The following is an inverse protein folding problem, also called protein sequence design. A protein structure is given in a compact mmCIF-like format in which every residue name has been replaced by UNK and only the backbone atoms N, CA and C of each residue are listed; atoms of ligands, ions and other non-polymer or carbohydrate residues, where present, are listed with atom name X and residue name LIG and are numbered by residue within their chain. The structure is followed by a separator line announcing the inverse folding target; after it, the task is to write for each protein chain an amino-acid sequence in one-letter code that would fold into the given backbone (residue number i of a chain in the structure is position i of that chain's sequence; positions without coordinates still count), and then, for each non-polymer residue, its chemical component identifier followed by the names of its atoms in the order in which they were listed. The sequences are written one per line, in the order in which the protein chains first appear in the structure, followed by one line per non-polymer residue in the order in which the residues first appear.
data_IF_576770616136
#
_entry.id   IF_576770616136
#
_cell.length_a   1.000
_cell.length_b   1.000
_cell.length_c   1.000
_cell.angle_alpha   90.00
_cell.angle_beta   90.00
_cell.angle_gamma   90.00
#
_symmetry.space_group_name_H-M   'P 1'
#
loop_
_entity.id
_entity.type
_entity.pdbx_description
1 polymer ?
#
# COMPACT_ATOMS: atom_id res chain seq x y z
N UNK A 1 -3.81 16.04 1.35
CA UNK A 1 -4.02 15.48 1.91
C UNK A 1 -2.52 14.07 1.31
N UNK A 2 -1.98 13.31 1.73
CA UNK A 2 -1.13 11.75 1.27
C UNK A 2 -1.85 10.92 1.55
N UNK A 3 -1.64 9.35 0.80
CA UNK A 3 -2.38 8.64 1.49
C UNK A 3 -1.18 7.27 1.32
N UNK A 4 -0.49 6.66 2.17
CA UNK A 4 0.19 5.23 2.37
C UNK A 4 -0.21 4.42 2.80
N UNK A 5 0.01 3.41 1.56
CA UNK A 5 0.17 2.01 1.79
C UNK A 5 1.26 1.43 1.73
N UNK A 6 1.00 0.55 2.83
CA UNK A 6 2.48 -0.43 2.90
C UNK A 6 1.87 -2.09 2.51
N UNK A 7 2.78 -3.26 1.88
CA UNK A 7 2.25 -4.46 1.70
C UNK A 7 3.71 -4.87 2.06
N UNK A 8 3.64 -6.15 2.69
CA UNK A 8 4.74 -6.86 3.07
C UNK A 8 4.81 -8.09 1.57
N UNK A 9 6.34 -8.09 1.76
CA UNK A 9 6.96 -8.74 0.41
C UNK A 9 7.37 -10.30 1.29
N UNK A 10 7.74 -11.37 -0.17
CA UNK A 10 8.56 -12.44 -0.01
C UNK A 10 9.26 -12.50 -1.31
N UNK A 11 10.75 -12.09 -0.42
CA UNK A 11 11.81 -12.03 -1.88
C UNK A 11 12.94 -12.07 -1.28
N UNK A 12 13.85 -12.96 -2.58
CA UNK A 12 16.07 -13.10 -2.09
C UNK A 12 16.10 -11.56 -2.61
N UNK A 13 16.16 -10.48 -2.77
CA UNK A 13 16.17 -10.03 -3.24
C UNK A 13 16.71 -9.03 -2.00
N UNK A 14 18.31 -8.47 -2.36
CA UNK A 14 19.15 -7.82 -1.58
C UNK A 14 18.76 -6.62 -1.34
N UNK A 15 18.78 -5.67 0.00
CA UNK A 15 19.02 -4.24 -0.29
C UNK A 15 19.68 -4.04 1.10
N UNK A 16 20.77 -2.81 0.70
CA UNK A 16 21.89 -2.57 1.41
C UNK A 16 21.37 -1.47 2.85
N UNK A 17 19.98 -0.77 1.92
CA UNK A 17 19.58 0.35 2.50
C UNK A 17 17.95 0.53 2.28
N UNK A 18 17.22 1.57 3.08
CA UNK A 18 16.34 1.96 2.47
C UNK A 18 15.90 2.43 1.05
N UNK A 19 15.59 2.06 -0.02
CA UNK A 19 15.62 2.96 -1.02
C UNK A 19 14.61 3.80 -1.44
N UNK A 20 14.65 4.85 -1.41
CA UNK A 20 13.35 6.00 -2.32
C UNK A 20 13.08 6.28 -3.16
N UNK A 21 12.59 5.53 -4.22
CA UNK A 21 12.31 6.18 -5.42
C UNK A 21 11.11 7.24 -5.75
N UNK A 22 11.36 8.20 -6.42
CA UNK A 22 10.58 9.19 -6.71
C UNK A 22 9.81 9.29 -8.05
N UNK A 23 8.67 9.21 -8.36
CA UNK A 23 8.22 8.51 -9.81
C UNK A 23 6.71 9.75 -9.89
N UNK A 24 6.57 11.03 -10.65
CA UNK A 24 5.51 11.61 -10.46
C UNK A 24 4.95 12.40 -9.12
N UNK A 25 3.66 11.60 -8.63
CA UNK A 25 2.97 12.32 -7.50
C UNK A 25 2.91 11.22 -6.62
N UNK A 26 3.86 9.91 -7.22
CA UNK A 26 4.10 9.19 -5.88
C UNK A 26 5.34 8.64 -5.69
N UNK A 27 5.81 8.67 -4.42
CA UNK A 27 6.90 7.58 -3.68
C UNK A 27 6.83 6.39 -3.66
N UNK A 28 7.97 5.76 -3.85
CA UNK A 28 8.18 4.23 -3.38
C UNK A 28 9.31 3.96 -2.31
N UNK A 29 8.89 3.37 -1.51
CA UNK A 29 9.81 2.92 -0.57
C UNK A 29 10.16 1.51 -0.42
N UNK A 30 11.16 1.15 -0.57
CA UNK A 30 11.74 -0.15 -0.21
C UNK A 30 12.48 -0.69 1.13
N UNK A 31 11.84 -1.42 1.89
CA UNK A 31 12.23 -1.62 3.21
C UNK A 31 13.10 -2.92 3.22
N UNK A 32 14.35 -2.93 3.53
CA UNK A 32 15.19 -4.28 4.01
C UNK A 32 14.86 -4.36 4.94
N UNK A 33 14.49 -6.31 5.61
CA UNK A 33 14.79 -6.48 6.81
C UNK A 33 15.75 -6.66 7.63
N UNK A 34 16.16 -7.38 8.41
CA UNK A 34 17.35 -7.05 9.40
C UNK A 34 18.23 -7.60 8.69
N UNK A 35 17.86 -8.97 8.02
CA UNK A 35 18.97 -9.93 7.13
C UNK A 35 19.75 -9.29 5.69
N UNK A 36 18.80 -7.64 5.80
CA UNK A 36 19.26 -6.81 4.20
C UNK A 36 18.66 -7.42 3.09
N UNK A 37 17.29 -8.21 3.23
CA UNK A 37 16.45 -8.64 2.51
C UNK A 37 15.15 -7.87 2.05
N UNK A 38 14.70 -7.45 0.84
CA UNK A 38 13.77 -6.34 0.56
C UNK A 38 12.18 -7.46 1.19
N UNK A 39 11.66 -6.95 2.06
CA UNK A 39 10.24 -7.55 3.14
C UNK A 39 9.00 -6.60 3.05
N UNK A 40 9.21 -4.87 2.39
CA UNK A 40 8.27 -4.19 2.76
C UNK A 40 8.35 -3.31 1.68
N UNK A 41 7.53 -2.96 1.07
CA UNK A 41 7.38 -1.97 0.23
C UNK A 41 6.07 -1.09 0.85
N UNK A 42 5.49 0.64 0.10
CA UNK A 42 5.46 1.60 0.72
C UNK A 42 5.34 2.32 -0.54
N UNK A 43 3.93 2.47 -0.82
CA UNK A 43 3.41 3.30 -1.48
C UNK A 43 3.09 4.80 -1.38
N UNK A 44 3.40 6.28 -1.28
CA UNK A 44 2.98 7.16 -0.63
C UNK A 44 2.37 7.57 -2.23
N UNK A 45 1.29 8.18 -2.42
CA UNK A 45 0.44 8.84 -3.14
C UNK A 45 -0.48 10.28 -2.91
N UNK A 46 -0.34 11.24 -3.79
CA UNK A 46 -0.84 12.52 -3.40
C UNK A 46 -2.72 12.47 -3.91
N UNK A 47 -3.26 12.02 -2.70
CA UNK A 47 -4.76 12.30 -2.58
C UNK A 47 -5.11 13.55 -3.74
N UNK A 48 -5.80 13.37 -4.95
CA UNK A 48 -6.16 14.38 -5.80
C UNK A 48 -7.87 14.70 -5.31
N UNK A 49 -8.45 13.78 -4.97
CA UNK A 49 -9.93 13.98 -4.44
C UNK A 49 -9.95 14.09 -2.94
N UNK A 50 -9.20 14.47 -1.94
CA UNK A 50 -8.89 14.65 -0.64
C UNK A 50 -11.38 14.36 -0.19
N UNK A 51 -11.97 15.11 -0.50
CA UNK A 51 -12.71 15.04 -0.15
C UNK A 51 -13.88 14.16 -0.30
N UNK A 52 -13.43 12.55 -1.21
CA UNK A 52 -14.44 11.51 -1.43
C UNK A 52 -13.80 10.45 -0.17
N UNK A 53 -12.78 11.13 0.95
CA UNK A 53 -13.09 10.54 1.60
C UNK A 53 -13.82 11.35 3.00
N UNK A 54 -14.58 10.38 3.38
CA UNK A 54 -15.62 11.15 4.51
C UNK A 54 -15.98 9.69 5.32
N UNK A 55 -15.40 9.90 6.32
CA UNK A 55 -15.76 9.25 8.12
C UNK A 55 -17.50 9.67 8.24
N UNK A 56 -18.81 8.32 7.41
CA UNK A 56 -20.15 8.21 7.90
C UNK A 56 -19.78 7.12 9.01
N UNK A 57 -20.09 8.04 10.30
CA UNK A 57 -21.33 7.24 11.56
C UNK A 57 -22.17 7.19 10.64
N UNK A 58 -22.43 5.31 11.24
CA UNK A 58 -23.86 5.12 10.79
C UNK A 58 -24.11 4.57 12.52
N UNK A 59 -25.24 4.88 12.70
CA UNK A 59 -25.88 4.60 14.08
C UNK A 59 -26.31 2.62 13.83
N UNK A 60 -25.85 1.96 14.62
CA UNK A 60 -26.00 0.43 14.38
C UNK A 60 -27.89 0.39 14.95
N UNK A 61 -27.95 -0.41 13.96
CA UNK A 61 -29.62 -0.44 14.40
C UNK A 61 -29.59 -1.62 15.34
N UNK A 62 -29.70 -1.53 16.80
CA UNK A 62 -30.14 -2.53 17.68
C UNK A 62 -28.74 -2.35 18.89
N UNK A 63 -28.15 -1.59 18.83
CA UNK A 63 -27.32 -1.27 19.88
C UNK A 63 -27.32 0.11 20.51
N UNK A 64 -27.56 0.04 21.69
CA UNK A 64 -27.80 1.33 22.59
C UNK A 64 -26.49 1.38 22.99
N UNK A 65 -25.90 2.84 21.86
CA UNK A 65 -24.77 3.44 22.11
C UNK A 65 -23.10 2.79 21.21
N UNK A 66 -23.63 2.06 20.26
CA UNK A 66 -21.96 1.43 18.88
C UNK A 66 -22.41 2.13 17.99
N UNK A 67 -21.94 3.65 17.73
CA UNK A 67 -21.37 4.16 16.33
C UNK A 67 -20.68 3.19 15.23
N UNK A 68 -20.94 2.38 14.61
CA UNK A 68 -20.10 2.42 13.14
C UNK A 68 -19.46 3.35 12.55
N UNK A 69 -18.05 3.73 12.71
CA UNK A 69 -17.33 4.50 11.90
C UNK A 69 -17.05 3.41 10.58
N UNK A 70 -17.82 4.28 9.56
CA UNK A 70 -17.24 3.28 8.00
C UNK A 70 -16.98 4.64 7.53
N UNK A 71 -15.37 4.33 7.42
CA UNK A 71 -14.67 5.33 6.54
C UNK A 71 -14.95 4.99 5.14
N UNK A 72 -15.54 5.44 4.18
CA UNK A 72 -15.29 5.25 2.94
C UNK A 72 -14.40 6.35 2.35
N UNK A 73 -13.60 4.79 2.07
CA UNK A 73 -12.44 5.28 1.08
C UNK A 73 -12.67 5.50 -0.34
N UNK A 74 -12.11 6.67 -1.53
CA UNK A 74 -12.08 6.37 -2.66
C UNK A 74 -11.80 5.16 -3.37
N UNK A 75 -12.73 4.30 -3.55
CA UNK A 75 -12.36 2.98 -4.21
C UNK A 75 -11.85 2.51 -5.32
N UNK A 76 -11.88 3.79 -6.11
CA UNK A 76 -10.82 3.86 -7.43
C UNK A 76 -9.19 4.07 -7.24
N UNK A 77 -9.11 5.00 -6.30
CA UNK A 77 -7.99 5.39 -5.41
C UNK A 77 -7.48 3.96 -5.01
N UNK A 78 -8.00 3.25 -4.30
CA UNK A 78 -7.51 1.88 -3.60
C UNK A 78 -7.70 0.76 -5.16
N UNK A 79 -8.13 0.70 -5.44
CA UNK A 79 -7.82 -0.36 -6.61
C UNK A 79 -6.79 0.45 -7.74
N UNK A 80 -6.45 1.38 -7.65
CA UNK A 80 -5.18 2.34 -8.42
C UNK A 80 -4.17 1.73 -7.54
N UNK A 81 -3.80 1.88 -6.35
CA UNK A 81 -2.88 1.45 -5.42
C UNK A 81 -2.79 -0.11 -5.59
N UNK A 82 -3.46 -0.97 -5.40
CA UNK A 82 -3.81 -2.30 -5.45
C UNK A 82 -2.73 -2.34 -6.77
N UNK A 83 -3.16 -1.95 -8.03
CA UNK A 83 -2.74 -2.18 -9.27
C UNK A 83 -1.54 -2.00 -9.59
N UNK A 84 -1.20 -0.83 -8.96
CA UNK A 84 0.26 -0.39 -8.95
C UNK A 84 0.87 -1.27 -8.20
N UNK A 85 1.05 -1.79 -7.29
CA UNK A 85 1.20 -3.20 -6.34
C UNK A 85 1.55 -3.90 -7.60
N UNK A 86 0.73 -4.63 -8.15
CA UNK A 86 0.56 -5.40 -9.29
C UNK A 86 1.62 -5.31 -10.46
N UNK A 87 1.92 -3.90 -10.55
CA UNK A 87 2.61 -3.81 -11.60
C UNK A 87 4.10 -3.97 -11.45
N UNK A 88 4.27 -3.12 -9.92
CA UNK A 88 5.71 -3.44 -9.83
C UNK A 88 5.88 -4.82 -9.60
N UNK A 89 4.59 -5.55 -8.58
CA UNK A 89 5.04 -6.99 -8.43
C UNK A 89 5.50 -7.54 -9.69
N UNK A 90 4.85 -7.47 -10.75
CA UNK A 90 5.31 -8.04 -12.16
C UNK A 90 7.07 -7.58 -12.81
N UNK A 91 7.14 -6.28 -12.81
CA UNK A 91 8.39 -5.64 -13.58
C UNK A 91 9.49 -6.04 -12.27
N UNK A 92 9.21 -5.82 -11.08
CA UNK A 92 9.99 -6.58 -10.48
C UNK A 92 10.70 -8.19 -10.28
N UNK A 93 9.70 -8.51 -10.06
CA UNK A 93 9.51 -10.18 -10.71
C UNK A 93 10.56 -10.29 -11.94
N UNK A 94 10.07 -9.91 -13.05
CA UNK A 94 10.66 -10.11 -14.45
C UNK A 94 12.33 -9.26 -14.35
N UNK A 95 12.62 -8.08 -14.22
CA UNK A 95 13.86 -7.26 -13.76
C UNK A 95 14.82 -8.33 -12.93
N UNK A 96 14.12 -9.07 -11.38
CA UNK A 96 15.40 -9.80 -11.19
C UNK A 96 14.77 -11.35 -10.86
N UNK A 97 14.65 -11.85 -12.15
CA UNK A 97 14.70 -13.15 -12.45
C UNK A 97 13.86 -14.17 -11.84
N UNK A 98 12.68 -13.80 -11.08
CA UNK A 98 12.22 -14.14 -10.25
C UNK A 98 12.79 -14.43 -8.57
N UNK A 99 13.67 -13.35 -8.44
CA UNK A 99 14.05 -13.41 -6.73
C UNK A 99 12.61 -12.54 -5.76
N UNK A 100 12.08 -11.66 -6.67
CA UNK A 100 10.78 -11.32 -6.35
C UNK A 100 9.49 -12.28 -6.63
N UNK A 101 9.06 -12.82 -5.27
CA UNK A 101 8.13 -14.22 -5.35
C UNK A 101 6.14 -13.58 -5.19
N UNK A 102 6.50 -12.97 -3.76
CA UNK A 102 5.28 -12.31 -4.08
C UNK A 102 5.07 -10.78 -3.40
N UNK A 103 4.44 -9.81 -3.62
CA UNK A 103 3.72 -8.70 -2.73
C UNK A 103 1.98 -8.59 -2.61
N UNK A 104 1.89 -8.99 -1.10
CA UNK A 104 0.96 -8.92 -0.01
C UNK A 104 -0.27 -8.13 -0.54
N UNK A 105 -0.33 -7.41 -1.87
CA UNK A 105 -1.28 -6.41 -1.69
C UNK A 105 -2.77 -6.76 -1.62
N UNK A 106 -3.53 -7.97 -0.93
CA UNK A 106 -4.92 -8.08 -0.58
C UNK A 106 -4.66 -8.42 0.84
N UNK A 107 -3.75 -7.75 1.51
CA UNK A 107 -3.35 -7.42 3.01
C UNK A 107 -2.72 -5.78 3.31
N UNK A 108 -3.37 -5.09 2.71
CA UNK A 108 -2.26 -3.73 2.64
C UNK A 108 -2.49 -2.88 4.09
N UNK A 109 -1.38 -2.71 4.78
CA UNK A 109 -1.42 -1.56 5.84
C UNK A 109 -1.55 -0.24 5.54
N UNK A 110 -2.52 0.43 6.00
CA UNK A 110 -2.66 1.85 5.27
C UNK A 110 -2.42 2.67 6.73
N UNK A 111 -1.90 3.61 6.60
CA UNK A 111 -1.71 4.75 7.58
C UNK A 111 -1.58 6.10 7.29
#
# INVERSE_FOLDING_TARGET
MKLSVECNVESKIKLHEVINIKNNDNIYVFYPDHSGMLHKIKIITKVKRPEKFYARMKPTPNAKSAFSIKIRTDVELGDSIKREFQRLESEISFSTKGCLKKIYWDDPKSE
#
